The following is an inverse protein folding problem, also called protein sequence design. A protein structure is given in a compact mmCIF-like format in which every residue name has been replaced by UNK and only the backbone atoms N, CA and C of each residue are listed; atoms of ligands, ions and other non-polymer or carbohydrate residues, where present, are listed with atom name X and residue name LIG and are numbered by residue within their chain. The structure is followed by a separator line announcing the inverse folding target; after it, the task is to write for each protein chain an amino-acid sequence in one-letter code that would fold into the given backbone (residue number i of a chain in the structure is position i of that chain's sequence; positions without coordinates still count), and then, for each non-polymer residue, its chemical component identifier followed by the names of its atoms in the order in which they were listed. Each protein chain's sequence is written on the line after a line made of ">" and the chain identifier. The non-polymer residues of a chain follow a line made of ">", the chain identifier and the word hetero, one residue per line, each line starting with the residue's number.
data_IF_836640514296
#
_entry.id   IF_836640514296
#
_cell.length_a   1.000
_cell.length_b   1.000
_cell.length_c   1.000
_cell.angle_alpha   90.00
_cell.angle_beta   90.00
_cell.angle_gamma   90.00
#
_symmetry.space_group_name_H-M   'P 1'
#
loop_
_entity.id
_entity.type
_entity.pdbx_description
1 polymer ?
#
# COMPACT_ATOMS: atom_id res chain seq x y z
N UNK A 1 9.27 16.07 3.35
CA UNK A 1 9.02 15.66 5.26
C UNK A 1 10.48 15.23 5.59
N UNK A 2 10.91 16.28 6.62
CA UNK A 2 12.48 16.08 7.44
C UNK A 2 12.24 15.88 8.21
N UNK A 3 11.32 14.69 8.99
CA UNK A 3 10.94 14.33 9.84
C UNK A 3 11.11 15.24 11.34
N UNK A 4 10.62 16.19 11.26
CA UNK A 4 11.68 17.33 12.48
C UNK A 4 9.90 18.03 12.67
N UNK A 5 9.63 18.23 14.37
CA UNK A 5 8.42 19.04 14.54
C UNK A 5 8.92 19.89 14.56
N UNK A 6 9.29 21.02 13.38
CA UNK A 6 9.63 22.45 13.30
C UNK A 6 9.00 23.31 13.47
N UNK A 7 9.08 25.03 13.90
CA UNK A 7 7.75 26.13 13.65
C UNK A 7 7.30 26.12 13.10
N UNK A 8 7.01 25.17 11.84
CA UNK A 8 6.11 25.27 10.66
C UNK A 8 5.09 24.61 10.83
N UNK A 9 5.47 22.78 11.28
CA UNK A 9 4.94 21.87 12.43
C UNK A 9 3.82 22.16 13.18
N UNK A 10 4.10 23.29 14.74
CA UNK A 10 3.79 23.69 15.64
C UNK A 10 2.64 24.73 14.86
N UNK A 11 2.98 25.13 14.03
CA UNK A 11 2.31 26.56 13.72
C UNK A 11 0.85 25.48 12.77
N UNK A 12 1.06 24.90 11.94
CA UNK A 12 -0.20 23.57 11.52
C UNK A 12 -0.69 22.99 12.70
N UNK A 13 -0.15 22.72 13.42
CA UNK A 13 -0.96 22.08 14.69
C UNK A 13 -1.82 22.69 15.42
N UNK A 14 -1.09 24.08 15.82
CA UNK A 14 -1.84 24.72 16.26
C UNK A 14 -2.98 25.40 15.78
N UNK A 15 -2.87 25.53 14.11
CA UNK A 15 -4.13 25.68 13.08
C UNK A 15 -5.54 24.84 13.32
N UNK A 16 -5.00 23.85 13.01
CA UNK A 16 -5.11 22.28 12.95
C UNK A 16 -5.96 22.42 14.33
N UNK A 17 -5.67 22.49 15.31
CA UNK A 17 -6.56 22.49 16.89
C UNK A 17 -7.29 23.74 17.02
N UNK A 18 -7.34 24.72 16.49
CA UNK A 18 -8.20 26.04 16.54
C UNK A 18 -9.00 25.95 15.53
N UNK A 19 -9.28 25.18 14.69
CA UNK A 19 -10.14 25.07 13.31
C UNK A 19 -11.02 23.92 14.00
N UNK A 20 -10.53 23.15 14.71
CA UNK A 20 -11.06 22.01 15.66
C UNK A 20 -11.47 22.06 17.00
N UNK A 21 -12.02 23.35 17.11
CA UNK A 21 -12.20 23.62 18.76
C UNK A 21 -11.40 23.25 19.77
N UNK A 22 -10.35 22.64 19.60
CA UNK A 22 -8.96 22.39 20.70
C UNK A 22 -8.32 23.38 20.99
N UNK A 23 -7.53 23.17 22.53
CA UNK A 23 -6.66 24.00 22.71
C UNK A 23 -5.80 24.33 21.48
N UNK A 24 -5.33 25.48 21.37
CA UNK A 24 -4.24 25.57 20.14
C UNK A 24 -2.77 25.73 20.64
N UNK A 25 -2.47 24.73 21.30
CA UNK A 25 -0.99 24.93 22.07
C UNK A 25 0.24 24.26 20.67
N UNK A 26 -0.40 23.63 20.03
CA UNK A 26 0.81 23.54 19.31
C UNK A 26 1.36 21.75 19.29
N UNK A 27 0.29 21.10 20.62
CA UNK A 27 1.06 19.81 21.02
C UNK A 27 0.07 18.59 20.44
N UNK A 28 0.71 17.55 19.88
CA UNK A 28 -0.58 16.30 19.67
C UNK A 28 -0.51 15.68 20.90
N UNK A 29 -1.21 15.67 21.13
CA UNK A 29 -1.82 14.92 22.32
C UNK A 29 -3.09 14.19 21.92
N UNK A 30 -3.89 13.34 22.75
CA UNK A 30 -4.38 12.41 23.05
C UNK A 30 -6.00 13.25 22.15
N UNK A 31 -6.32 14.21 22.70
CA UNK A 31 -7.54 15.19 22.20
C UNK A 31 -7.46 15.44 20.15
N UNK A 32 -6.04 15.77 20.61
CA UNK A 32 -5.78 16.32 18.86
C UNK A 32 -6.00 15.22 17.73
N UNK A 33 -5.20 13.92 18.33
CA UNK A 33 -5.37 12.68 17.92
C UNK A 33 -6.63 11.91 17.69
N UNK A 34 -7.07 12.05 18.44
CA UNK A 34 -8.89 11.57 18.31
C UNK A 34 -9.40 12.40 17.13
N UNK A 35 -8.88 13.91 16.67
CA UNK A 35 -9.56 14.51 15.42
C UNK A 35 -8.32 14.15 14.32
N UNK A 36 -7.56 14.06 13.96
CA UNK A 36 -6.80 13.30 13.66
C UNK A 36 -7.10 11.84 12.87
N UNK A 37 -7.02 10.95 13.51
CA UNK A 37 -7.94 9.72 13.40
C UNK A 37 -8.87 9.90 12.39
N UNK A 38 -10.29 10.44 12.75
CA UNK A 38 -11.14 10.72 12.12
C UNK A 38 -10.90 11.14 10.82
N UNK A 39 -10.21 12.18 10.55
CA UNK A 39 -9.72 12.62 9.28
C UNK A 39 -8.58 11.74 8.48
N UNK A 40 -7.87 10.67 9.44
CA UNK A 40 -7.16 10.01 8.25
C UNK A 40 -7.69 8.41 7.74
N UNK A 41 -8.86 8.44 8.76
CA UNK A 41 -9.79 7.18 8.30
C UNK A 41 -10.71 7.89 7.10
N UNK A 42 -10.85 9.31 7.12
CA UNK A 42 -12.02 9.55 6.07
C UNK A 42 -13.44 9.57 6.21
N UNK A 43 -13.84 9.11 7.54
CA UNK A 43 -15.27 9.31 7.99
C UNK A 43 -15.46 9.31 9.34
N UNK A 44 -16.81 9.50 9.52
CA UNK A 44 -17.06 9.38 10.92
C UNK A 44 -18.71 8.72 11.23
N UNK A 45 -18.70 8.44 12.27
CA UNK A 45 -19.67 7.48 12.92
C UNK A 45 -20.82 8.22 13.44
N UNK A 46 -22.18 8.73 12.94
CA UNK A 46 -23.07 9.64 13.24
C UNK A 46 -24.43 8.99 14.04
N UNK A 47 -25.11 9.21 15.25
CA UNK A 47 -26.42 8.61 15.28
C UNK A 47 -27.87 9.60 15.21
N UNK A 48 -28.29 9.11 14.09
CA UNK A 48 -29.06 10.08 13.44
C UNK A 48 -30.43 10.34 14.37
N UNK A 49 -30.26 11.93 14.85
CA UNK A 49 -31.03 13.10 15.72
C UNK A 49 -32.21 13.43 15.10
N UNK A 50 -33.41 13.80 16.39
CA UNK A 50 -35.10 14.29 15.58
C UNK A 50 -34.54 15.18 14.49
N UNK A 51 -35.26 15.00 13.57
CA UNK A 51 -35.32 16.06 12.42
C UNK A 51 -34.16 15.76 11.31
N UNK A 52 -33.64 15.01 11.55
CA UNK A 52 -31.85 14.57 10.53
C UNK A 52 -32.86 14.15 9.24
N UNK A 53 -32.20 14.41 8.53
CA UNK A 53 -32.03 13.55 7.32
C UNK A 53 -30.80 13.55 6.40
N UNK A 54 -30.80 12.21 5.67
CA UNK A 54 -29.49 12.15 4.87
C UNK A 54 -28.91 13.45 3.98
N UNK A 55 -29.97 14.26 3.61
CA UNK A 55 -29.13 15.44 2.68
C UNK A 55 -28.69 16.62 3.65
N UNK A 56 -28.92 16.61 4.86
CA UNK A 56 -28.82 17.70 6.01
C UNK A 56 -27.67 17.36 6.45
N UNK A 57 -27.42 15.78 6.93
CA UNK A 57 -25.83 15.08 7.60
C UNK A 57 -24.89 15.52 6.12
N UNK A 58 -25.40 15.27 5.13
CA UNK A 58 -24.32 14.99 3.95
C UNK A 58 -23.91 16.27 3.62
N UNK A 59 -24.50 17.32 4.13
CA UNK A 59 -23.81 19.07 3.89
C UNK A 59 -23.74 19.21 5.01
N UNK A 60 -23.74 18.67 6.38
CA UNK A 60 -22.76 19.09 7.20
C UNK A 60 -21.49 18.33 7.25
N UNK A 61 -20.97 17.50 6.82
CA UNK A 61 -20.02 16.56 6.54
C UNK A 61 -19.14 16.69 5.30
N UNK A 62 -19.92 17.81 4.50
CA UNK A 62 -19.49 17.83 3.00
C UNK A 62 -19.09 16.49 2.26
N UNK A 63 -20.23 16.15 2.20
CA UNK A 63 -19.97 14.76 1.14
C UNK A 63 -21.69 14.58 0.73
N UNK A 64 -21.88 13.49 -0.12
CA UNK A 64 -23.10 12.80 -0.84
C UNK A 64 -23.75 12.02 -0.12
N UNK A 65 -25.42 12.17 -0.39
CA UNK A 65 -26.24 11.17 0.24
C UNK A 65 -25.83 10.02 -0.20
N UNK A 66 -25.22 9.62 -1.94
CA UNK A 66 -25.07 8.36 -2.32
C UNK A 66 -23.84 7.91 -1.99
N UNK A 67 -22.81 8.98 -1.22
CA UNK A 67 -21.64 8.30 -0.55
C UNK A 67 -22.21 7.26 0.53
N UNK A 68 -22.85 8.06 1.66
CA UNK A 68 -23.07 7.73 3.11
C UNK A 68 -24.48 6.33 2.52
N UNK A 69 -25.20 6.48 1.69
CA UNK A 69 -25.94 4.99 1.25
C UNK A 69 -25.07 4.43 0.57
N UNK A 70 -23.85 4.02 0.03
CA UNK A 70 -23.02 3.43 -0.19
C UNK A 70 -22.00 2.73 0.84
N UNK A 71 -21.94 3.64 1.54
CA UNK A 71 -20.99 3.23 3.54
C UNK A 71 -22.48 2.64 3.97
N UNK A 72 -23.10 2.64 3.75
CA UNK A 72 -24.13 1.54 5.31
C UNK A 72 -25.27 1.01 4.07
N UNK A 73 -24.75 -0.19 3.73
CA UNK A 73 -25.83 -1.00 2.66
C UNK A 73 -27.12 -1.40 3.55
N UNK A 74 -28.07 -1.20 2.28
CA UNK A 74 -29.40 -1.49 3.08
C UNK A 74 -30.04 -0.26 3.71
N UNK A 75 -29.57 0.69 3.83
CA UNK A 75 -30.15 2.01 4.07
C UNK A 75 -31.29 2.06 3.07
N UNK A 76 -32.15 2.69 3.40
CA UNK A 76 -32.88 3.21 2.79
C UNK A 76 -33.15 5.07 2.57
N UNK A 77 -32.59 5.54 1.51
CA UNK A 77 -32.07 7.06 2.03
C UNK A 77 -33.22 8.08 1.85
N UNK A 78 -34.34 7.70 2.08
CA UNK A 78 -36.14 8.14 2.14
C UNK A 78 -36.16 7.73 3.63
N UNK A 79 -35.74 7.06 4.44
CA UNK A 79 -36.19 7.12 5.48
C UNK A 79 -35.15 6.23 6.67
N UNK A 80 -34.46 7.42 7.02
CA UNK A 80 -33.44 6.85 8.87
C UNK A 80 -34.38 7.50 9.87
N UNK A 81 -34.00 6.58 11.06
CA UNK A 81 -34.60 6.88 12.43
C UNK A 81 -34.05 7.18 13.27
N UNK A 82 -34.52 7.98 14.41
CA UNK A 82 -33.46 8.81 15.72
C UNK A 82 -32.87 6.96 16.30
N UNK A 83 -31.82 7.44 16.42
CA UNK A 83 -30.73 6.57 16.99
C UNK A 83 -29.74 5.70 15.95
N UNK A 84 -30.76 5.59 14.82
CA UNK A 84 -29.80 4.56 13.75
C UNK A 84 -28.37 5.72 13.70
N UNK A 85 -27.41 4.39 13.91
CA UNK A 85 -25.92 4.61 13.54
C UNK A 85 -25.68 4.52 12.22
N UNK A 86 -24.87 5.81 11.75
CA UNK A 86 -24.84 6.05 10.48
C UNK A 86 -23.24 6.02 10.10
N UNK A 87 -22.31 5.46 9.05
CA UNK A 87 -21.14 5.48 8.69
C UNK A 87 -21.34 6.87 7.56
N UNK A 88 -20.50 7.79 7.66
CA UNK A 88 -20.38 9.18 7.25
C UNK A 88 -19.27 9.24 6.60
N UNK A 89 -18.75 9.02 5.36
CA UNK A 89 -17.86 9.28 4.43
C UNK A 89 -17.46 11.02 4.52
N UNK A 90 -15.87 11.55 4.85
CA UNK A 90 -15.87 12.76 4.04
C UNK A 90 -16.12 13.05 2.42
N UNK A 91 -16.13 14.38 2.37
CA UNK A 91 -15.87 14.40 0.52
C UNK A 91 -14.54 14.41 0.03
N UNK A 92 -13.23 13.96 1.15
CA UNK A 92 -11.92 14.02 0.55
C UNK A 92 -11.29 12.56 0.06
N UNK A 93 -10.66 12.54 -0.13
CA UNK A 93 -9.96 11.15 -0.36
C UNK A 93 -9.49 10.51 0.88
N UNK A 94 -9.40 9.24 0.73
CA UNK A 94 -8.71 8.76 1.74
C UNK A 94 -7.22 8.49 1.82
N UNK A 95 -6.64 8.14 0.38
CA UNK A 95 -5.54 8.21 -0.49
C UNK A 95 -4.51 9.93 -0.47
N UNK A 96 -3.64 9.36 -0.01
CA UNK A 96 -2.92 11.00 -0.49
C UNK A 96 -1.73 10.41 -0.97
N UNK A 97 -0.95 10.65 -1.78
CA UNK A 97 0.27 10.52 -2.79
C UNK A 97 1.29 10.99 -2.25
N UNK A 98 1.15 12.24 -1.46
CA UNK A 98 2.09 12.97 -0.71
C UNK A 98 2.91 12.40 0.48
N UNK A 99 2.08 11.86 1.19
CA UNK A 99 2.61 10.89 2.60
C UNK A 99 3.64 10.10 2.63
N UNK A 100 4.47 9.88 3.28
CA UNK A 100 5.11 8.64 3.46
C UNK A 100 4.54 7.26 3.68
N UNK A 101 4.09 6.23 3.09
CA UNK A 101 3.24 5.00 2.79
C UNK A 101 3.96 4.04 4.05
N UNK A 102 3.96 4.55 5.70
CA UNK A 102 4.13 3.62 6.69
C UNK A 102 3.13 2.57 6.87
N UNK A 103 3.59 1.60 8.06
CA UNK A 103 3.05 1.09 8.17
C UNK A 103 1.15 1.39 8.66
N UNK A 104 1.15 1.92 9.48
CA UNK A 104 -0.08 2.84 10.21
C UNK A 104 -0.46 3.40 8.95
N UNK A 105 -0.31 4.35 8.22
CA UNK A 105 -0.81 5.15 7.18
C UNK A 105 -1.86 4.03 6.28
N UNK A 106 -1.35 2.97 5.84
CA UNK A 106 -1.63 2.07 4.64
C UNK A 106 -2.97 1.58 5.76
N UNK A 107 -2.85 0.67 6.71
CA UNK A 107 -3.34 0.12 7.57
C UNK A 107 -4.64 1.44 8.05
N UNK A 108 -4.45 2.17 7.99
CA UNK A 108 -5.52 3.19 8.06
C UNK A 108 -6.02 3.48 7.11
N UNK A 109 -5.66 3.71 6.20
CA UNK A 109 -6.20 3.96 4.07
C UNK A 109 -6.96 2.49 4.11
N UNK A 110 -6.98 1.31 4.87
CA UNK A 110 -7.60 0.17 4.22
C UNK A 110 -9.04 0.02 5.22
N UNK A 111 -8.61 0.24 6.58
CA UNK A 111 -9.70 0.63 7.15
C UNK A 111 -11.06 1.68 6.65
N UNK A 112 -10.69 3.18 6.21
CA UNK A 112 -11.05 3.65 6.30
C UNK A 112 -11.86 3.46 4.25
N UNK A 113 -10.98 2.72 3.96
CA UNK A 113 -11.69 2.58 2.32
C UNK A 113 -12.63 1.25 2.81
N UNK A 114 -12.69 0.78 3.61
CA UNK A 114 -13.25 -0.80 3.79
C UNK A 114 -14.64 0.38 4.34
N UNK A 115 -14.64 0.83 5.43
CA UNK A 115 -15.80 1.75 5.96
C UNK A 115 -16.33 2.22 5.02
N UNK A 116 -15.74 3.27 3.61
CA UNK A 116 -16.60 3.96 2.90
C UNK A 116 -17.23 2.93 1.88
N UNK A 117 -16.59 2.29 1.51
CA UNK A 117 -16.64 0.91 0.44
C UNK A 117 -16.78 -0.37 0.79
N UNK A 118 -18.18 -0.82 1.62
CA UNK A 118 -17.96 -2.58 2.45
C UNK A 118 -18.34 -3.31 1.49
N UNK A 119 -18.44 -3.29 0.31
CA UNK A 119 -18.00 -4.10 -1.10
C UNK A 119 -16.87 -4.68 -1.06
N UNK A 120 -15.86 -3.93 -0.79
CA UNK A 120 -14.39 -4.38 -0.54
C UNK A 120 -14.12 -5.17 0.25
N UNK A 121 -13.46 -6.62 -0.26
CA UNK A 121 -12.98 -7.49 0.76
C UNK A 121 -11.36 -7.53 0.98
N UNK A 122 -11.22 -7.22 2.25
CA UNK A 122 -9.83 -7.51 2.78
C UNK A 122 -9.35 -8.12 3.99
N UNK A 123 -8.31 -8.47 4.07
CA UNK A 123 -7.68 -9.57 4.63
C UNK A 123 -6.19 -9.30 4.74
N UNK A 124 -5.51 -10.36 5.59
CA UNK A 124 -4.34 -10.24 5.28
C UNK A 124 -3.87 -11.92 5.15
N UNK A 125 -2.48 -11.94 4.14
CA UNK A 125 -1.64 -12.99 3.68
C UNK A 125 -0.76 -13.67 4.48
N UNK A 126 -0.10 -12.93 5.69
CA UNK A 126 0.60 -13.47 6.62
C UNK A 126 0.76 -11.86 7.46
N UNK A 127 2.09 -11.90 8.08
CA UNK A 127 2.80 -11.65 9.34
C UNK A 127 4.32 -11.15 8.99
N UNK A 128 4.91 -9.87 8.93
CA UNK A 128 6.28 -9.26 8.72
C UNK A 128 6.84 -10.28 10.03
N UNK A 129 8.36 -9.56 9.95
CA UNK A 129 9.42 -10.03 11.22
C UNK A 129 9.09 -9.75 12.34
N UNK A 130 8.39 -8.40 12.73
CA UNK A 130 7.66 -7.50 13.85
C UNK A 130 6.65 -8.01 13.58
N UNK A 131 5.99 -8.97 13.41
CA UNK A 131 4.21 -9.51 13.58
C UNK A 131 3.14 -8.34 13.02
N UNK A 132 3.59 -7.59 11.82
CA UNK A 132 2.14 -6.94 11.08
C UNK A 132 1.99 -7.38 10.29
N UNK A 133 0.42 -6.42 9.85
CA UNK A 133 -0.28 -7.96 9.27
C UNK A 133 -0.05 -7.49 7.64
N UNK A 134 0.12 -8.61 6.60
CA UNK A 134 0.39 -7.98 5.01
C UNK A 134 -0.97 -7.99 4.44
N UNK A 135 -1.59 -6.80 4.51
CA UNK A 135 -2.41 -6.92 4.24
C UNK A 135 -2.52 -6.89 2.76
N UNK A 136 -3.89 -7.23 2.03
CA UNK A 136 -4.59 -7.28 0.24
C UNK A 136 -5.67 -6.76 0.71
N UNK A 137 -6.19 -6.37 -0.42
CA UNK A 137 -7.08 -5.55 -0.80
C UNK A 137 -8.01 -6.60 -2.00
N UNK A 138 -9.14 -7.27 -2.06
CA UNK A 138 -9.31 -7.37 -3.37
C UNK A 138 -11.09 -6.39 -3.63
N UNK A 139 -10.59 -6.54 -5.42
CA UNK A 139 -11.55 -5.79 -5.87
C UNK A 139 -12.05 -6.70 -7.20
N UNK A 140 -13.68 -6.59 -6.87
CA UNK A 140 -14.13 -8.07 -7.93
C UNK A 140 -14.69 -9.08 -6.93
N UNK A 141 -15.02 -9.46 -7.67
CA UNK A 141 -16.03 -10.87 -7.27
C UNK A 141 -16.00 -12.21 -8.42
N UNK A 142 -15.19 -11.47 -9.81
CA UNK A 142 -15.01 -12.58 -11.11
C UNK A 142 -14.53 -13.67 -10.26
N UNK A 143 -14.24 -15.19 -11.81
CA UNK A 143 -13.23 -16.05 -11.40
C UNK A 143 -12.00 -15.86 -12.09
N UNK A 144 -11.58 -14.63 -13.00
CA UNK A 144 -10.19 -14.43 -13.65
C UNK A 144 -9.82 -13.76 -12.24
N UNK A 145 -9.10 -14.48 -11.79
CA UNK A 145 -7.85 -13.88 -10.55
C UNK A 145 -6.55 -13.33 -11.46
N UNK A 146 -6.35 -12.05 -10.96
CA UNK A 146 -4.91 -11.50 -11.35
C UNK A 146 -4.21 -10.90 -9.30
N UNK A 147 -3.02 -10.46 -9.25
CA UNK A 147 -2.22 -9.68 -8.08
C UNK A 147 -1.39 -9.06 -8.70
N UNK A 148 -1.70 -7.89 -7.94
CA UNK A 148 -0.51 -6.94 -7.64
C UNK A 148 -0.11 -6.88 -6.49
N UNK A 149 1.38 -6.16 -6.31
CA UNK A 149 2.29 -5.80 -5.02
C UNK A 149 2.92 -4.33 -5.68
N UNK A 150 3.20 -4.53 -4.06
CA UNK A 150 4.34 -3.36 -4.02
C UNK A 150 4.99 -3.24 -2.93
N UNK A 151 6.64 -2.84 -2.79
CA UNK A 151 7.18 -2.44 -1.90
C UNK A 151 7.82 -3.87 -1.04
N UNK A 152 8.36 -3.98 -2.07
CA UNK A 152 9.62 -5.89 -1.72
C UNK A 152 10.46 -4.94 -1.29
N UNK A 153 10.90 -4.39 -1.96
CA UNK A 153 12.35 -2.85 -1.00
C UNK A 153 11.59 -1.94 -0.70
N UNK A 154 12.23 -1.87 0.68
CA UNK A 154 12.04 -0.53 1.47
C UNK A 154 11.71 0.59 1.10
N UNK A 155 12.96 1.20 0.10
CA UNK A 155 13.52 2.33 -0.31
C UNK A 155 12.24 2.63 -1.63
N UNK A 156 11.64 1.71 -2.42
CA UNK A 156 10.82 1.99 -3.25
C UNK A 156 9.40 2.70 -2.90
N UNK A 157 9.00 2.30 -1.56
CA UNK A 157 7.79 2.58 -0.92
C UNK A 157 6.93 3.29 -1.86
N UNK A 158 7.10 4.98 -2.78
CA UNK A 158 6.37 5.02 -3.81
C UNK A 158 5.21 4.23 -4.25
N UNK A 159 5.36 3.20 -4.24
CA UNK A 159 4.87 1.95 -5.05
C UNK A 159 3.68 1.86 -4.85
N UNK A 160 3.49 1.76 -3.00
CA UNK A 160 2.13 1.41 -2.35
C UNK A 160 1.14 2.99 -2.46
N UNK A 161 1.10 4.04 -2.09
CA UNK A 161 0.73 5.00 -2.16
C UNK A 161 0.07 4.70 -3.79
N UNK A 162 0.57 4.33 -5.03
CA UNK A 162 0.06 4.20 -6.37
C UNK A 162 -0.69 3.25 -6.53
N UNK A 163 -0.90 1.89 -5.41
CA UNK A 163 -1.75 0.92 -5.56
C UNK A 163 -2.82 0.81 -4.77
N UNK A 164 -2.64 1.75 -3.65
CA UNK A 164 -3.66 2.45 -3.07
C UNK A 164 -4.43 3.09 -3.49
N UNK A 165 -4.07 4.18 -4.31
CA UNK A 165 -4.83 5.21 -4.81
C UNK A 165 -5.38 4.79 -6.52
N UNK A 166 -4.73 3.37 -6.64
CA UNK A 166 -5.56 2.82 -7.51
C UNK A 166 -6.99 2.24 -7.10
N UNK A 167 -6.83 1.30 -5.56
CA UNK A 167 -7.93 0.41 -4.97
C UNK A 167 -8.93 1.95 -5.28
N UNK A 168 -8.54 3.24 -4.29
CA UNK A 168 -9.57 3.53 -3.91
C UNK A 168 -10.03 4.70 -4.79
N UNK A 169 -9.75 4.77 -6.53
CA UNK A 169 -10.53 5.00 -7.73
C UNK A 169 -11.65 4.24 -8.08
N UNK A 170 -10.79 2.70 -7.90
CA UNK A 170 -11.66 1.83 -8.62
C UNK A 170 -12.92 1.54 -7.62
N UNK A 171 -12.75 1.64 -6.55
CA UNK A 171 -14.17 1.52 -5.48
C UNK A 171 -15.12 2.69 -5.64
N UNK A 172 -14.63 4.26 -5.90
CA UNK A 172 -15.58 5.33 -6.34
C UNK A 172 -16.03 5.39 -7.83
N UNK A 173 -15.39 4.70 -8.61
CA UNK A 173 -16.10 4.21 -10.08
C UNK A 173 -17.20 3.48 -10.47
N UNK A 174 -16.74 1.96 -9.09
CA UNK A 174 -17.45 0.73 -9.19
C UNK A 174 -18.99 1.58 -8.11
N UNK A 175 -18.99 1.86 -6.82
CA UNK A 175 -19.98 2.96 -6.26
C UNK A 175 -20.78 3.67 -7.03
N UNK A 176 -20.16 4.90 -8.20
CA UNK A 176 -20.76 5.62 -9.11
C UNK A 176 -21.50 5.10 -10.09
N UNK A 177 -20.99 3.59 -10.35
CA UNK A 177 -21.26 2.68 -12.04
C UNK A 177 -21.06 3.77 -12.96
N UNK A 178 -19.41 4.65 -12.95
CA UNK A 178 -18.67 4.87 -13.50
C UNK A 178 -17.41 3.88 -14.35
N UNK A 179 -17.07 4.41 -15.41
CA UNK A 179 -15.77 3.87 -16.11
C UNK A 179 -14.32 4.55 -15.60
N UNK A 180 -13.11 4.18 -16.08
CA UNK A 180 -11.45 4.40 -15.47
C UNK A 180 -11.21 3.83 -17.17
N UNK A 181 -10.36 4.77 -18.05
CA UNK A 181 -10.32 4.38 -19.05
C UNK A 181 -10.97 3.80 -19.87
N UNK A 182 -12.55 3.84 -20.09
CA UNK A 182 -13.14 3.34 -20.99
C UNK A 182 -13.48 2.25 -20.67
N UNK A 183 -13.02 1.03 -19.73
CA UNK A 183 -13.80 -0.12 -18.98
C UNK A 183 -14.49 -0.03 -18.30
N UNK A 184 -15.71 -0.24 -18.05
CA UNK A 184 -16.65 -0.16 -17.55
C UNK A 184 -16.71 -0.84 -16.12
N UNK A 185 -16.44 -0.61 -15.18
CA UNK A 185 -15.88 -0.93 -13.55
C UNK A 185 -16.95 -1.90 -12.92
N UNK A 186 -18.74 -1.65 -13.26
CA UNK A 186 -18.99 -3.28 -12.62
C UNK A 186 -18.88 -3.80 -13.53
N UNK A 187 -18.94 -4.16 -15.08
CA UNK A 187 -18.71 -5.42 -15.55
C UNK A 187 -17.20 -6.18 -15.21
N UNK A 188 -16.10 -5.38 -14.90
CA UNK A 188 -14.83 -5.79 -15.07
C UNK A 188 -14.93 -6.17 -13.15
N UNK A 189 -15.85 -5.88 -12.02
CA UNK A 189 -15.88 -5.90 -10.91
C UNK A 189 -16.62 -7.98 -11.33
N UNK A 190 -17.49 -7.74 -11.83
CA UNK A 190 -18.00 -8.84 -12.01
C UNK A 190 -17.12 -10.30 -12.39
N UNK A 191 -16.41 -9.81 -13.45
CA UNK A 191 -15.55 -11.02 -14.40
C UNK A 191 -14.26 -11.10 -14.05
N UNK A 192 -13.51 -10.05 -12.65
CA UNK A 192 -11.92 -10.11 -12.20
C UNK A 192 -12.12 -10.41 -10.82
N UNK A 193 -11.22 -10.52 -10.42
CA UNK A 193 -10.89 -10.54 -8.79
C UNK A 193 -9.16 -10.36 -9.13
N UNK A 194 -9.12 -8.76 -8.47
CA UNK A 194 -7.80 -8.38 -8.23
C UNK A 194 -7.05 -8.53 -6.85
N UNK A 195 -6.28 -9.22 -6.58
CA UNK A 195 -5.84 -9.40 -5.37
C UNK A 195 -4.91 -8.22 -5.40
N UNK A 196 -4.57 -7.01 -4.48
CA UNK A 196 -3.75 -5.95 -4.21
C UNK A 196 -3.29 -6.39 -2.66
N UNK A 197 -1.75 -6.51 -3.16
CA UNK A 197 -1.05 -6.58 -1.86
C UNK A 197 -0.25 -5.29 -1.63
N UNK A 198 -0.15 -4.21 -1.45
CA UNK A 198 -0.03 -2.73 -1.53
C UNK A 198 1.43 -2.42 -0.79
N UNK A 199 1.61 -3.36 0.29
CA UNK A 199 2.81 -3.20 0.84
C UNK A 199 3.45 -4.93 1.78
N UNK A 200 4.22 -5.05 0.77
CA UNK A 200 4.90 -6.25 1.45
C UNK A 200 6.22 -6.32 2.65
N UNK A 201 6.62 -5.23 2.56
CA UNK A 201 7.85 -4.71 3.35
C UNK A 201 7.56 -3.79 4.46
N UNK A 202 6.33 -3.73 5.16
CA UNK A 202 6.22 -2.87 6.60
C UNK A 202 7.38 -2.56 7.29
N UNK A 203 7.77 -3.51 7.48
CA UNK A 203 8.85 -3.51 8.39
C UNK A 203 10.38 -2.51 7.94
N UNK A 204 10.57 -3.08 6.59
CA UNK A 204 11.93 -1.83 6.20
C UNK A 204 11.59 -0.61 5.53
N UNK A 205 10.07 -0.55 5.20
CA UNK A 205 9.84 0.88 4.66
C UNK A 205 9.26 1.21 5.47
N UNK A 206 8.81 1.48 6.56
CA UNK A 206 9.05 2.14 8.35
C UNK A 206 10.13 2.38 8.69
N UNK A 207 11.42 1.69 8.90
CA UNK A 207 13.12 2.04 8.98
C UNK A 207 13.74 2.76 7.96
N UNK A 208 12.87 3.13 6.48
CA UNK A 208 13.43 3.86 5.65
C UNK A 208 12.35 4.88 6.14
N UNK A 209 11.41 4.76 6.50
CA UNK A 209 10.39 6.39 6.57
C UNK A 209 10.78 7.11 8.18
N UNK A 210 11.21 6.43 8.82
CA UNK A 210 11.48 6.90 10.46
C UNK A 210 12.76 7.22 10.61
N UNK A 211 13.87 7.06 9.57
CA UNK A 211 15.31 7.82 9.65
C UNK A 211 15.49 8.69 9.86
N UNK A 212 16.01 9.22 10.48
CA UNK A 212 17.32 8.37 11.37
C UNK A 212 16.68 8.22 13.09
N UNK A 213 15.54 8.56 13.40
CA UNK A 213 14.79 8.66 14.54
C UNK A 213 13.86 7.30 14.86
N UNK A 214 14.36 6.80 15.60
CA UNK A 214 13.94 5.52 16.05
C UNK A 214 13.44 5.49 17.52
N UNK A 215 12.40 5.28 17.61
CA UNK A 215 11.52 4.79 19.07
C UNK A 215 12.04 3.04 19.34
N UNK A 216 12.18 2.43 18.74
CA UNK A 216 12.24 0.61 18.62
C UNK A 216 13.49 0.33 18.28
N UNK A 217 14.13 -0.05 19.50
CA UNK A 217 15.32 -0.81 18.85
C UNK A 217 15.83 -1.95 17.99
N UNK A 218 14.57 -2.46 17.45
CA UNK A 218 14.72 -2.83 16.09
C UNK A 218 14.86 -2.45 14.98
N UNK A 219 14.72 -0.84 15.07
CA UNK A 219 15.19 -0.13 14.18
C UNK A 219 16.55 0.37 14.51
N UNK A 220 16.95 0.23 15.54
CA UNK A 220 18.61 0.95 15.38
C UNK A 220 18.96 -0.51 15.58
N UNK A 221 18.68 -1.62 15.75
CA UNK A 221 19.69 -3.04 15.47
C UNK A 221 19.78 -3.07 13.30
N UNK A 222 18.74 -2.92 13.01
CA UNK A 222 18.36 -3.12 11.92
C UNK A 222 19.51 -2.02 11.04
N UNK A 223 19.70 -0.93 11.42
CA UNK A 223 20.12 0.33 10.61
C UNK A 223 21.50 0.21 11.15
N UNK A 224 22.05 -0.66 12.08
CA UNK A 224 23.60 -0.91 12.12
C UNK A 224 24.35 -2.03 11.06
N UNK A 225 23.59 -2.93 10.69
CA UNK A 225 23.96 -3.31 8.78
C UNK A 225 23.98 -2.43 7.82
N UNK A 226 23.68 -1.03 7.92
CA UNK A 226 24.11 -0.53 6.93
C UNK A 226 26.00 0.02 7.13
N UNK A 227 26.60 -1.13 6.79
CA UNK A 227 27.88 -0.80 6.40
C UNK A 227 28.59 0.28 5.16
N UNK A 228 27.57 0.82 4.88
CA UNK A 228 27.99 1.56 3.37
C UNK A 228 28.42 2.64 3.37
N UNK A 229 28.35 3.47 4.63
CA UNK A 229 28.67 4.81 4.52
C UNK A 229 27.73 5.97 4.06
N UNK A 230 26.90 5.43 2.97
CA UNK A 230 25.48 5.90 2.62
C UNK A 230 24.57 5.95 3.73
N UNK A 231 23.57 7.11 3.60
CA UNK A 231 22.26 7.23 3.89
C UNK A 231 21.41 6.27 4.19
N UNK A 232 21.05 5.81 5.31
CA UNK A 232 20.00 4.54 4.83
C UNK A 232 18.86 4.18 4.12
N UNK A 233 18.12 5.20 4.11
CA UNK A 233 17.21 5.53 3.19
C UNK A 233 17.79 5.16 1.65
N UNK A 234 18.80 6.02 1.05
CA UNK A 234 19.33 5.30 -0.22
C UNK A 234 19.64 4.14 -0.32
N UNK A 235 20.17 3.44 0.27
CA UNK A 235 20.40 2.24 0.15
C UNK A 235 19.74 0.64 0.62
N UNK A 236 18.66 1.16 1.51
CA UNK A 236 17.96 -0.03 2.12
C UNK A 236 17.00 -0.67 1.46
N UNK A 237 17.00 -1.86 0.89
CA UNK A 237 16.02 -2.21 0.01
C UNK A 237 15.20 -3.50 0.79
N UNK A 238 15.95 -4.13 1.86
CA UNK A 238 16.24 -5.36 3.19
C UNK A 238 14.28 -4.81 3.73
N UNK A 239 14.40 -6.35 4.28
CA UNK A 239 13.52 -6.21 5.74
C UNK A 239 14.01 -5.70 6.70
N UNK A 240 13.50 -5.86 7.95
CA UNK A 240 13.98 -5.53 8.97
C UNK A 240 15.90 -6.85 9.48
N UNK A 241 15.45 -7.61 9.13
CA UNK A 241 16.48 -8.32 8.74
C UNK A 241 18.01 -8.47 8.02
N UNK A 242 17.92 -7.02 7.31
CA UNK A 242 18.62 -7.42 6.40
C UNK A 242 18.56 -8.64 4.78
N UNK A 243 17.50 -8.82 4.89
CA UNK A 243 17.64 -9.92 3.85
C UNK A 243 16.62 -9.36 2.66
N UNK A 244 17.15 -8.97 1.52
CA UNK A 244 16.69 -8.52 -0.13
C UNK A 244 15.31 -9.69 -0.37
N UNK A 245 13.89 -8.94 0.10
CA UNK A 245 12.93 -10.46 0.02
C UNK A 245 12.71 -10.16 -1.55
N UNK A 246 13.04 -9.80 -2.60
CA UNK A 246 13.15 -10.08 -3.37
C UNK A 246 14.52 -10.89 -4.42
N UNK A 247 15.27 -11.43 -3.59
CA UNK A 247 15.85 -12.41 -4.03
C UNK A 247 15.72 -13.14 -3.30
N UNK A 248 14.42 -13.54 -2.40
CA UNK A 248 14.36 -14.87 -1.30
C UNK A 248 12.95 -15.52 -1.63
N UNK A 249 13.08 -15.75 -3.25
CA UNK A 249 11.81 -16.75 -3.82
C UNK A 249 12.96 -18.23 -4.48
N UNK A 250 12.18 -19.01 -4.83
CA UNK A 250 13.19 -20.21 -5.06
C UNK A 250 13.20 -20.56 -6.93
N UNK A 251 13.35 -19.31 -7.01
CA UNK A 251 13.59 -19.18 -8.63
C UNK A 251 15.35 -19.06 -9.05
N UNK A 252 16.12 -20.31 -9.37
CA UNK A 252 17.15 -20.37 -9.19
C UNK A 252 18.12 -19.98 -8.25
N UNK A 253 17.56 -19.94 -6.49
CA UNK A 253 18.45 -19.58 -5.64
C UNK A 253 19.60 -19.71 -5.49
N UNK A 254 20.28 -20.66 -5.73
CA UNK A 254 21.53 -21.10 -5.55
C UNK A 254 22.70 -20.38 -6.63
N UNK A 255 21.85 -20.05 -7.53
CA UNK A 255 22.72 -19.38 -8.44
C UNK A 255 22.85 -17.41 -7.76
N UNK A 256 21.71 -17.22 -7.38
CA UNK A 256 21.87 -16.11 -6.87
C UNK A 256 22.83 -15.77 -5.56
N UNK A 257 22.84 -17.15 -4.78
CA UNK A 257 24.03 -17.51 -3.02
C UNK A 257 25.20 -17.28 -4.00
N UNK A 258 25.05 -17.74 -5.15
CA UNK A 258 27.07 -17.99 -5.45
C UNK A 258 27.34 -15.97 -5.97
N UNK A 259 26.55 -15.84 -6.76
CA UNK A 259 26.58 -14.04 -7.36
C UNK A 259 26.90 -13.41 -6.05
N UNK A 260 25.64 -13.49 -4.58
CA UNK A 260 26.11 -12.98 -3.46
C UNK A 260 27.65 -13.25 -2.86
N UNK A 261 28.04 -13.97 -3.05
CA UNK A 261 29.53 -14.38 -3.22
C UNK A 261 30.44 -13.75 -3.23
N UNK A 262 30.15 -14.19 -5.01
CA UNK A 262 30.98 -13.47 -6.16
C UNK A 262 31.45 -11.59 -6.26
N UNK A 263 29.92 -11.40 -5.12
CA UNK A 263 29.76 -9.61 -5.14
C UNK A 263 30.51 -9.49 -3.86
N UNK A 264 31.05 -10.36 -3.18
CA UNK A 264 31.62 -10.31 -1.42
C UNK A 264 30.34 -10.40 -0.65
N UNK A 265 28.97 -10.51 -1.19
CA UNK A 265 27.90 -10.39 0.19
C UNK A 265 27.90 -11.58 0.70
N UNK A 266 28.15 -11.71 2.02
CA UNK A 266 27.78 -12.96 3.08
C UNK A 266 27.54 -13.15 3.90
N UNK A 267 26.34 -12.24 3.98
CA UNK A 267 25.02 -11.87 4.89
C UNK A 267 24.77 -10.66 5.26
N UNK A 268 23.44 -10.83 5.91
CA UNK A 268 22.35 -9.76 6.09
C UNK A 268 22.77 -8.33 5.84
N UNK A 269 22.43 -7.50 5.26
CA UNK A 269 22.23 -5.72 4.98
C UNK A 269 21.56 -4.98 4.40
N UNK A 270 21.98 -4.17 3.92
CA UNK A 270 20.71 -3.16 3.48
C UNK A 270 20.11 -3.76 1.98
N UNK A 271 20.55 -4.48 1.40
CA UNK A 271 20.33 -5.13 -0.24
C UNK A 271 21.21 -6.39 -0.55
N UNK A 272 20.53 -7.11 -1.15
CA UNK A 272 21.46 -7.91 -2.00
C UNK A 272 21.96 -9.52 -1.08
N UNK A 273 21.10 -9.44 0.04
CA UNK A 273 21.18 -10.69 0.30
C UNK A 273 19.82 -11.35 0.51
N UNK A 274 19.66 -12.71 -0.05
CA UNK A 274 18.48 -13.07 -0.64
C UNK A 274 18.36 -14.35 0.19
N UNK A 275 18.83 -13.94 1.70
CA UNK A 275 19.02 -14.97 2.67
C UNK A 275 19.50 -16.09 3.48
N UNK A 276 19.30 -16.69 4.40
CA UNK A 276 19.76 -18.17 4.30
C UNK A 276 19.14 -19.50 3.89
N UNK A 277 18.20 -19.06 3.22
CA UNK A 277 17.14 -20.34 2.45
C UNK A 277 16.04 -19.80 1.64
N UNK A 278 15.42 -20.47 0.41
CA UNK A 278 14.56 -19.63 -0.21
C UNK A 278 13.89 -19.40 0.83
N UNK A 279 12.48 -18.47 0.63
CA UNK A 279 11.50 -18.37 1.52
C UNK A 279 11.95 -18.46 3.08
N UNK A 280 13.25 -18.23 3.46
CA UNK A 280 13.42 -17.97 4.79
C UNK A 280 12.64 -16.87 5.39
N UNK A 281 12.00 -15.93 4.70
CA UNK A 281 11.55 -14.70 5.52
C UNK A 281 9.95 -14.75 5.68
N UNK A 282 9.74 -14.95 6.68
CA UNK A 282 8.12 -14.51 6.98
C UNK A 282 7.29 -13.83 5.33
N UNK A 283 8.03 -12.67 5.57
CA UNK A 283 6.76 -12.04 4.13
C UNK A 283 6.92 -12.50 2.99
N UNK A 284 7.66 -13.26 2.15
CA UNK A 284 8.20 -13.41 1.28
C UNK A 284 7.50 -15.06 0.77
N UNK A 285 7.44 -15.87 1.91
CA UNK A 285 6.59 -16.91 2.33
C UNK A 285 5.48 -16.84 2.31
N UNK A 286 4.74 -15.67 3.23
CA UNK A 286 3.01 -15.45 3.13
C UNK A 286 2.65 -15.15 1.51
N UNK A 287 3.82 -14.21 0.58
CA UNK A 287 3.65 -13.99 -0.72
C UNK A 287 3.41 -15.30 -1.45
N UNK A 288 4.26 -16.07 -1.32
CA UNK A 288 4.53 -17.44 -1.98
C UNK A 288 3.28 -18.44 -1.66
N UNK A 289 2.35 -18.66 -0.29
CA UNK A 289 1.67 -19.45 0.38
C UNK A 289 0.25 -18.80 -0.41
N UNK A 290 0.40 -17.56 -0.17
CA UNK A 290 -0.87 -16.84 -0.70
C UNK A 290 -0.82 -16.98 -2.39
N UNK A 291 -0.05 -16.98 -3.44
CA UNK A 291 0.06 -17.33 -4.42
C UNK A 291 0.05 -18.46 -4.90
N UNK A 292 0.17 -19.45 -4.14
CA UNK A 292 0.01 -20.91 -4.24
C UNK A 292 -1.72 -21.26 -3.98
N UNK A 293 -2.68 -20.74 -3.26
CA UNK A 293 -3.74 -20.88 -2.49
C UNK A 293 -4.20 -20.04 -3.67
N UNK A 294 -4.41 -19.21 -4.79
CA UNK A 294 -5.17 -18.67 -5.59
C UNK A 294 -4.63 -19.38 -6.96
N UNK A 295 -5.59 -18.80 -7.99
CA UNK A 295 -5.25 -19.46 -9.74
C UNK A 295 -4.87 -18.06 -10.58
N UNK A 296 -3.81 -17.60 -10.32
CA UNK A 296 -3.85 -15.98 -10.77
C UNK A 296 -3.31 -16.55 -11.80
N UNK A 297 -3.38 -15.40 -12.80
CA UNK A 297 -3.54 -15.78 -14.31
C UNK A 297 -2.12 -14.89 -15.08
N UNK A 298 -1.96 -13.80 -14.00
CA UNK A 298 -1.17 -12.55 -14.47
C UNK A 298 -0.82 -12.08 -12.40
N UNK A 299 0.78 -12.34 -12.28
CA UNK A 299 1.27 -11.11 -11.52
C UNK A 299 1.73 -9.56 -11.65
N UNK A 300 2.05 -8.81 -11.47
CA UNK A 300 2.39 -7.83 -11.10
C UNK A 300 3.29 -7.18 -9.86
N UNK A 301 4.04 -6.87 -10.22
CA UNK A 301 4.87 -6.68 -8.98
C UNK A 301 5.65 -5.01 -9.02
N UNK A 302 5.31 -4.11 -8.14
CA UNK A 302 5.64 -2.25 -8.53
C UNK A 302 6.94 -2.60 -8.06
N UNK A 303 8.11 -1.44 -8.77
CA UNK A 303 9.01 -1.40 -8.23
C UNK A 303 9.71 -0.13 -8.52
N UNK A 304 10.56 0.79 -7.90
CA UNK A 304 11.53 1.65 -8.48
C UNK A 304 12.64 1.33 -9.26
N UNK A 305 12.97 1.79 -10.39
CA UNK A 305 12.96 3.17 -11.12
C UNK A 305 13.60 2.47 -12.75
N UNK A 306 13.08 3.82 -13.77
CA UNK A 306 13.42 3.15 -14.69
C UNK A 306 12.34 3.67 -16.03
N UNK A 307 11.54 3.84 -15.75
CA UNK A 307 9.73 3.10 -16.15
C UNK A 307 10.21 2.13 -17.40
N UNK A 308 10.68 0.94 -16.78
CA UNK A 308 10.45 -0.49 -17.69
C UNK A 308 9.46 -1.50 -17.15
N UNK A 309 9.25 -1.97 -17.96
CA UNK A 309 8.75 -2.89 -17.83
C UNK A 309 9.65 -4.69 -18.22
N UNK A 310 9.84 -5.50 -16.90
CA UNK A 310 10.48 -6.71 -16.56
C UNK A 310 9.39 -7.86 -17.02
N UNK A 311 9.34 -8.80 -17.80
CA UNK A 311 8.84 -9.78 -18.33
C UNK A 311 8.90 -11.10 -18.33
N UNK A 312 10.39 -11.12 -18.65
CA UNK A 312 10.79 -12.67 -18.59
C UNK A 312 11.60 -13.23 -17.99
N UNK A 313 12.46 -14.43 -17.68
CA UNK A 313 12.96 -14.95 -16.70
C UNK A 313 14.71 -15.32 -17.94
N UNK A 314 15.97 -15.28 -17.11
CA UNK A 314 16.98 -15.75 -17.40
C UNK A 314 18.23 -14.67 -19.09
N UNK A 315 16.80 -13.64 -19.40
CA UNK A 315 17.12 -13.27 -20.45
C UNK A 315 17.84 -11.84 -20.69
N UNK A 316 18.03 -11.36 -19.10
CA UNK A 316 18.32 -10.20 -18.66
C UNK A 316 20.29 -10.37 -18.36
N UNK A 317 21.09 -9.05 -18.93
CA UNK A 317 22.28 -9.13 -19.03
C UNK A 317 22.38 -7.54 -17.82
N UNK A 318 23.04 -8.08 -16.44
CA UNK A 318 23.09 -9.17 -15.83
C UNK A 318 21.30 -9.66 -15.48
N UNK A 319 22.09 -11.07 -15.54
CA UNK A 319 20.27 -12.27 -15.00
C UNK A 319 20.26 -12.02 -13.88
N UNK A 320 18.73 -11.50 -13.22
CA UNK A 320 18.59 -11.67 -12.10
C UNK A 320 17.07 -12.59 -11.26
N UNK A 321 18.07 -13.57 -10.71
CA UNK A 321 17.75 -14.80 -10.01
C UNK A 321 16.65 -14.60 -8.79
N UNK A 322 16.22 -15.31 -8.30
CA UNK A 322 15.86 -15.40 -6.72
C UNK A 322 14.16 -13.92 -6.31
N UNK A 323 13.56 -13.68 -7.83
CA UNK A 323 12.99 -12.80 -7.84
C UNK A 323 11.33 -13.47 -7.85
N UNK A 324 10.56 -12.79 -7.06
CA UNK A 324 9.31 -12.77 -7.23
C UNK A 324 8.04 -13.33 -8.24
N UNK A 325 8.98 -12.42 -9.27
CA UNK A 325 7.77 -12.70 -10.92
C UNK A 325 8.93 -13.57 -11.59
N UNK A 326 10.27 -14.05 -11.21
CA UNK A 326 11.13 -15.18 -11.88
C UNK A 326 9.97 -16.27 -11.29
N UNK A 327 9.95 -16.82 -10.18
CA UNK A 327 9.62 -17.15 -9.35
C UNK A 327 8.10 -17.73 -10.10
N UNK A 328 7.11 -16.83 -9.82
CA UNK A 328 5.78 -17.25 -10.57
C UNK A 328 6.07 -17.35 -11.76
N UNK A 329 6.68 -17.02 -13.32
CA UNK A 329 6.97 -17.24 -13.92
C UNK A 329 7.21 -18.85 -14.44
N UNK A 330 8.37 -19.15 -13.24
CA UNK A 330 9.00 -20.83 -13.36
C UNK A 330 7.98 -21.75 -12.81
N UNK A 331 7.60 -21.61 -11.55
CA UNK A 331 6.66 -21.98 -10.99
C UNK A 331 5.45 -22.62 -11.78
N UNK A 332 4.67 -21.30 -12.34
CA UNK A 332 3.20 -21.35 -12.58
C UNK A 332 3.51 -21.36 -13.93
N UNK A 333 4.43 -21.14 -15.01
CA UNK A 333 4.39 -21.03 -16.37
C UNK A 333 3.22 -19.78 -16.78
N UNK A 334 2.99 -19.10 -16.08
CA UNK A 334 1.99 -17.81 -16.58
C UNK A 334 2.74 -16.46 -16.35
N UNK A 335 2.04 -14.80 -16.93
CA UNK A 335 2.90 -14.17 -16.75
C UNK A 335 3.29 -13.49 -15.47
N UNK A 336 4.18 -13.14 -15.83
CA UNK A 336 4.62 -12.02 -14.77
C UNK A 336 5.75 -11.25 -14.75
N UNK A 337 5.28 -10.00 -14.34
CA UNK A 337 5.83 -8.51 -14.52
C UNK A 337 6.67 -7.87 -13.47
N UNK A 338 7.59 -7.06 -13.76
CA UNK A 338 8.04 -6.12 -12.52
C UNK A 338 7.98 -4.79 -13.36
N UNK A 339 7.15 -4.03 -12.68
CA UNK A 339 7.35 -2.84 -13.52
C UNK A 339 7.97 -1.81 -12.77
N UNK A 340 9.48 -1.44 -13.31
CA UNK A 340 9.63 -0.20 -12.64
C UNK A 340 9.69 0.94 -12.73
N UNK A 341 8.81 2.22 -12.06
CA UNK A 341 8.28 2.85 -12.42
C UNK A 341 9.12 4.11 -11.98
N UNK A 342 8.78 5.57 -12.16
CA UNK A 342 9.06 6.95 -12.10
C UNK A 342 10.80 6.78 -12.07
N UNK A 343 11.66 7.91 -12.09
CA UNK A 343 12.81 8.08 -12.55
C UNK A 343 13.85 8.93 -11.45
N UNK A 344 14.42 8.63 -11.06
CA UNK A 344 16.13 9.28 -10.83
C UNK A 344 16.58 8.37 -9.69
N UNK A 345 17.08 8.75 -8.38
CA UNK A 345 17.84 7.77 -7.26
C UNK A 345 16.45 7.29 -6.59
N UNK A 346 16.79 5.99 -6.03
CA UNK A 346 15.64 5.80 -4.47
C UNK A 346 16.65 5.85 -3.04
N UNK A 347 15.09 6.45 -2.21
CA UNK A 347 14.21 6.57 -2.66
C UNK A 347 13.53 8.28 -3.62
N UNK A 348 13.12 7.26 -4.40
CA UNK A 348 12.18 8.66 -5.51
C UNK A 348 11.05 9.64 -4.87
N UNK A 349 11.44 10.91 -5.05
CA UNK A 349 10.37 11.72 -4.48
C UNK A 349 8.71 11.76 -4.49
N UNK A 350 8.22 11.39 -3.42
CA UNK A 350 6.52 11.72 -3.56
C UNK A 350 5.97 12.35 -4.39
N UNK A 351 6.64 12.84 -4.74
CA UNK A 351 5.90 14.19 -5.54
C UNK A 351 5.89 13.70 -7.24
N UNK A 352 6.42 12.58 -7.40
CA UNK A 352 6.44 12.04 -8.55
C UNK A 352 5.05 11.03 -8.92
N UNK A 353 4.56 10.09 -7.49
CA UNK A 353 3.07 9.59 -7.54
C UNK A 353 1.89 10.05 -8.22
N UNK A 354 1.51 11.07 -8.38
CA UNK A 354 0.91 11.60 -9.24
C UNK A 354 0.87 11.11 -10.68
N UNK A 355 2.06 11.42 -11.23
CA UNK A 355 2.53 11.20 -12.80
C UNK A 355 2.10 9.42 -12.61
N UNK A 356 2.96 8.76 -11.75
CA UNK A 356 3.51 7.40 -11.43
C UNK A 356 2.16 6.62 -12.24
N UNK A 357 0.98 7.30 -10.73
CA UNK A 357 -0.41 6.59 -10.77
C UNK A 357 -1.04 6.98 -12.32
N UNK A 358 -1.06 8.40 -13.22
CA UNK A 358 -1.83 8.33 -14.08
C UNK A 358 -1.11 7.84 -15.27
N UNK A 359 0.34 7.17 -15.53
CA UNK A 359 0.83 6.54 -16.52
C UNK A 359 0.40 4.77 -16.16
N UNK A 360 0.46 4.85 -15.39
CA UNK A 360 0.14 2.97 -15.07
C UNK A 360 -1.52 2.78 -14.36
N UNK A 361 -2.40 3.45 -14.47
CA UNK A 361 -4.27 3.26 -14.08
C UNK A 361 -4.40 2.27 -15.27
N UNK A 362 -4.17 2.69 -16.84
CA UNK A 362 -4.29 1.70 -17.60
C UNK A 362 -4.12 0.53 -18.21
N UNK A 363 -2.68 0.49 -17.45
CA UNK A 363 -1.84 -1.10 -17.25
C UNK A 363 -2.32 -1.69 -16.54
N UNK A 364 -2.63 -1.52 -14.80
CA UNK A 364 -3.43 -2.01 -14.02
C UNK A 364 -4.66 -2.75 -13.99
N UNK A 365 -5.46 -1.74 -14.96
CA UNK A 365 -7.05 -2.24 -15.24
C UNK A 365 -6.54 -3.34 -16.57
N UNK A 366 -5.97 -3.25 -17.29
CA UNK A 366 -5.18 -4.16 -18.69
C UNK A 366 -5.18 -5.90 -18.17
N UNK A 367 -4.04 -5.54 -16.84
CA UNK A 367 -3.95 -6.78 -16.19
C UNK A 367 -4.89 -7.11 -15.64
N UNK A 368 -6.32 -6.78 -15.39
CA UNK A 368 -7.10 -7.73 -15.10
C UNK A 368 -8.78 -7.98 -16.39
N UNK A 369 -8.06 -8.08 -17.81
CA UNK A 369 -8.77 -7.78 -18.72
C UNK A 369 -7.99 -8.90 -19.64
N UNK A 370 -7.22 -9.16 -19.58
CA UNK A 370 -6.22 -10.05 -20.13
C UNK A 370 -6.22 -11.25 -19.88
#
# INVERSE_FOLDING_TARGET
>A
MDGIFGPRTYQAVAAFQANNSLAADGIVGPATWAVLDRLLLGYDTYIVQPGDTLYRIARAYYTTVDAIVTANPGIDPNVIRVGQRLVIPYGIDVVTLDVAPTYEIVRRQIEGLKARYPFLETGSIGKSVMGRELYYVRLGRGSREVSYNASHHANESITTPVLMKFIENYAKAYAARGSIQGYNIRELYDLTSMYIIPLVNPDGVDLVAYWPNYDDPAFTNAARLNRTGLPLPSVWKANIRGVDLNLNYPAEWEKEKQEELENGITGPGPRDYGGEAPLSEPESRAMADFTRAHNFRIVIAYHTQGEVIYWQFQNYAPPAYAGYKDWFLQEFRRPGYTFEVGRGVNPIPLSQAPAIYRQNEGALLLGAVV
#
